data_IF_974910902463
#
_entry.id   IF_974910902463
#
_cell.length_a   1.000
_cell.length_b   1.000
_cell.length_c   1.000
_cell.angle_alpha   90.00
_cell.angle_beta   90.00
_cell.angle_gamma   90.00
#
_symmetry.space_group_name_H-M   'P 1'
#
loop_
_entity.id
_entity.type
_entity.pdbx_description
1 polymer ?
#
# COMPACT_ATOMS: atom_id res chain seq x y z
N UNK A 1 -6.57 9.63 21.72
CA UNK A 1 -5.70 8.08 21.57
C UNK A 1 -6.28 7.88 19.58
N UNK A 2 -7.20 8.00 19.21
CA UNK A 2 -7.58 7.90 17.71
C UNK A 2 -6.31 8.83 17.19
N UNK A 3 -6.67 10.44 17.43
CA UNK A 3 -5.39 11.26 16.80
C UNK A 3 -4.57 10.89 16.52
N UNK A 4 -3.69 10.66 18.21
CA UNK A 4 -2.21 9.55 17.89
C UNK A 4 -1.95 8.86 16.92
N UNK A 5 -2.85 7.93 16.84
CA UNK A 5 -2.98 6.97 16.01
C UNK A 5 -2.82 7.16 14.42
N UNK A 6 -3.71 8.47 14.16
CA UNK A 6 -3.73 8.78 13.28
C UNK A 6 -2.15 9.44 12.20
N UNK A 7 -1.96 10.13 13.07
CA UNK A 7 -0.56 11.19 12.82
C UNK A 7 0.74 9.99 12.99
N UNK A 8 0.85 8.96 13.55
CA UNK A 8 1.79 7.86 13.49
C UNK A 8 1.18 7.27 11.98
N UNK A 9 -0.09 7.07 11.64
CA UNK A 9 -0.08 6.36 10.28
C UNK A 9 0.57 7.57 9.42
N UNK A 10 -0.05 8.33 9.32
CA UNK A 10 0.55 9.63 8.39
C UNK A 10 2.25 8.91 8.17
N UNK A 11 2.70 9.65 9.39
CA UNK A 11 4.50 9.37 9.33
C UNK A 11 4.91 7.91 8.72
N UNK A 12 4.18 6.94 9.50
CA UNK A 12 4.55 5.73 8.30
C UNK A 12 4.05 5.49 7.05
N UNK A 13 3.21 6.22 6.50
CA UNK A 13 2.68 5.94 5.30
C UNK A 13 3.91 6.89 4.34
N UNK A 14 4.08 8.47 4.97
CA UNK A 14 5.06 9.05 4.07
C UNK A 14 6.85 8.37 4.33
N UNK A 15 7.06 7.57 5.25
CA UNK A 15 8.44 6.64 5.25
C UNK A 15 8.19 5.57 4.54
N UNK A 16 6.88 4.95 3.91
CA UNK A 16 6.53 4.04 3.04
C UNK A 16 7.01 4.65 1.59
N UNK A 17 6.61 5.49 1.22
CA UNK A 17 6.61 6.22 0.26
C UNK A 17 7.96 6.99 -0.31
N UNK A 18 8.71 6.77 0.80
CA UNK A 18 9.84 7.10 0.20
C UNK A 18 11.29 6.27 0.13
N UNK A 19 10.78 4.69 1.46
CA UNK A 19 11.45 3.63 0.77
C UNK A 19 11.61 2.84 -0.06
N UNK A 20 13.31 2.46 -0.26
CA UNK A 20 13.20 1.83 -2.03
C UNK A 20 13.59 0.09 -1.07
N UNK A 21 13.53 0.00 0.23
CA UNK A 21 13.87 -1.54 0.74
C UNK A 21 12.64 -1.55 0.92
N UNK A 22 12.08 -3.51 0.00
CA UNK A 22 10.73 -4.13 0.13
C UNK A 22 10.75 -4.49 1.08
N UNK A 23 11.40 -5.27 2.10
CA UNK A 23 11.70 -5.89 3.61
C UNK A 23 11.10 -4.73 4.39
N UNK A 24 11.57 -3.53 4.05
CA UNK A 24 11.17 -2.05 5.27
C UNK A 24 9.64 -1.79 4.59
N UNK A 25 9.23 -2.04 3.50
CA UNK A 25 7.99 -1.36 3.21
C UNK A 25 6.93 -2.44 3.62
N UNK A 26 7.16 -4.00 3.88
CA UNK A 26 6.51 -4.51 4.45
C UNK A 26 6.18 -4.54 5.65
N UNK A 27 7.44 -4.21 6.71
CA UNK A 27 7.27 -4.20 8.35
C UNK A 27 6.67 -2.77 8.34
N UNK A 28 6.48 -1.84 7.82
CA UNK A 28 5.98 -0.42 7.54
C UNK A 28 4.28 -0.84 7.57
N UNK A 29 4.23 -1.62 6.41
CA UNK A 29 2.62 -1.97 6.30
C UNK A 29 2.22 -2.64 6.58
N UNK A 30 2.79 -3.72 8.08
CA UNK A 30 1.93 -3.92 8.96
C UNK A 30 2.22 -3.26 9.90
N UNK A 31 3.24 -2.79 10.46
CA UNK A 31 2.40 -1.35 11.76
C UNK A 31 1.23 -0.73 11.36
N UNK A 32 1.06 -0.41 9.85
CA UNK A 32 0.29 0.53 9.70
C UNK A 32 -0.90 0.24 9.54
N UNK A 33 -1.35 -1.85 9.34
CA UNK A 33 -2.49 -2.33 8.96
C UNK A 33 -2.62 -2.07 10.71
N UNK A 34 -2.03 -2.42 11.80
CA UNK A 34 -2.31 -2.36 12.67
C UNK A 34 -3.14 -1.29 13.38
N UNK A 35 -2.45 -0.45 13.33
CA UNK A 35 -3.24 0.83 13.65
C UNK A 35 -4.65 1.22 13.00
N UNK A 36 -4.73 1.06 11.73
CA UNK A 36 -5.97 0.75 11.40
C UNK A 36 -6.95 -0.21 11.96
N UNK A 37 -6.29 -1.25 12.41
CA UNK A 37 -7.81 -2.04 13.02
C UNK A 37 -8.55 -0.89 14.14
N UNK A 38 -7.51 -1.04 14.90
CA UNK A 38 -7.90 0.10 16.15
C UNK A 38 -9.14 1.16 15.31
N UNK A 39 -8.45 2.36 14.40
CA UNK A 39 -9.56 2.63 13.92
C UNK A 39 -10.67 2.55 13.32
N UNK A 40 -10.74 1.54 12.61
CA UNK A 40 -12.35 1.09 11.55
C UNK A 40 -13.12 0.86 13.31
N UNK A 41 -12.35 -0.10 14.17
CA UNK A 41 -13.24 -1.42 15.29
C UNK A 41 -13.41 0.10 16.34
N UNK A 42 -13.10 1.38 16.71
CA UNK A 42 -13.98 2.61 17.09
C UNK A 42 -14.70 3.65 16.14
N UNK A 43 -14.68 3.22 14.88
CA UNK A 43 -15.72 4.08 14.28
C UNK A 43 -17.02 2.80 13.53
N UNK A 44 -16.78 1.37 14.47
CA UNK A 44 -18.36 0.83 14.90
C UNK A 44 -17.97 0.16 13.12
N UNK A 45 -17.33 0.34 12.23
CA UNK A 45 -16.92 -0.52 11.09
C UNK A 45 -16.50 -2.30 10.92
N UNK A 46 -17.18 -3.04 11.57
CA UNK A 46 -17.40 -3.89 12.07
C UNK A 46 -16.47 -5.07 10.89
N UNK A 47 -17.13 -5.19 9.44
CA UNK A 47 -16.69 -5.48 8.36
C UNK A 47 -14.92 -5.15 8.10
N UNK A 48 -15.00 -3.72 7.85
CA UNK A 48 -13.77 -3.22 7.63
C UNK A 48 -12.71 -3.54 8.69
N UNK A 49 -12.98 -3.44 10.11
CA UNK A 49 -12.28 -4.24 11.30
C UNK A 49 -11.72 -5.75 10.17
N UNK A 50 -12.28 -6.35 10.52
CA UNK A 50 -12.01 -7.94 10.02
C UNK A 50 -11.14 -7.97 8.87
N UNK A 51 -11.66 -7.22 8.21
CA UNK A 51 -10.50 -7.10 6.97
C UNK A 51 -9.57 -6.45 6.65
N UNK A 52 -8.95 -5.86 7.46
CA UNK A 52 -7.54 -5.45 8.50
C UNK A 52 -6.99 -6.57 9.53
N UNK A 53 -7.66 -7.45 10.06
CA UNK A 53 -6.77 -8.12 11.00
C UNK A 53 -6.44 -8.87 9.72
N UNK A 54 -7.09 -9.75 8.77
CA UNK A 54 -6.65 -10.52 7.46
C UNK A 54 -5.49 -10.12 7.14
N UNK A 55 -5.70 -8.93 6.20
CA UNK A 55 -4.44 -7.79 6.10
C UNK A 55 -3.26 -8.12 6.52
N UNK A 56 -3.41 -7.18 8.31
CA UNK A 56 -2.15 -7.49 9.18
C UNK A 56 -1.69 -8.74 9.11
N UNK A 57 -2.30 -10.21 8.99
CA UNK A 57 -2.38 -11.08 9.33
C UNK A 57 -0.98 -11.45 7.95
N UNK A 58 -1.58 -11.55 6.85
CA UNK A 58 -0.91 -11.42 5.32
C UNK A 58 0.01 -10.52 5.47
N UNK A 59 0.15 -9.38 5.95
CA UNK A 59 1.34 -8.20 5.82
C UNK A 59 2.86 -8.95 6.55
N UNK A 60 2.40 -9.55 7.67
CA UNK A 60 3.56 -10.33 8.41
C UNK A 60 3.67 -11.61 7.90
N UNK A 61 2.85 -12.54 7.12
CA UNK A 61 3.64 -13.35 6.77
C UNK A 61 4.63 -12.80 5.19
N UNK A 62 3.99 -11.42 4.71
CA UNK A 62 5.04 -11.22 3.49
C UNK A 62 6.21 -10.41 3.84
N UNK A 63 6.73 -10.18 5.71
CA UNK A 63 8.06 -10.14 5.36
C UNK A 63 8.86 -11.12 4.86
N UNK A 64 8.71 -12.34 5.61
CA UNK A 64 8.97 -13.55 4.93
C UNK A 64 8.84 -13.99 3.89
N UNK A 65 8.36 -13.21 3.07
CA UNK A 65 7.58 -14.13 1.58
C UNK A 65 9.52 -14.82 0.90
N UNK A 66 10.25 -14.44 1.26
CA UNK A 66 11.25 -14.96 0.20
C UNK A 66 12.08 -16.41 0.99
N UNK A 67 11.05 -17.08 2.20
CA UNK A 67 11.17 -17.97 2.47
C UNK A 67 10.44 -19.36 2.18
N UNK A 68 8.88 -18.88 1.27
CA UNK A 68 8.03 -19.07 0.78
C UNK A 68 8.05 -19.27 -0.97
N UNK A 69 8.02 -20.76 -1.13
CA UNK A 69 8.36 -20.77 -2.57
C UNK A 69 7.20 -20.85 -3.15
N UNK A 70 5.69 -20.48 -2.86
CA UNK A 70 4.60 -20.64 -2.94
C UNK A 70 3.52 -19.37 -3.34
N UNK A 71 3.15 -19.27 -5.03
CA UNK A 71 2.61 -17.84 -5.16
C UNK A 71 0.70 -18.31 -4.53
N UNK A 72 0.81 -19.13 -3.49
CA UNK A 72 -1.07 -19.56 -3.26
C UNK A 72 -1.18 -18.90 -2.10
N UNK A 73 -0.25 -18.27 -1.19
CA UNK A 73 -0.72 -17.14 -0.08
C UNK A 73 -1.64 -15.47 -0.34
N UNK A 74 -1.03 -15.20 -1.58
CA UNK A 74 -2.13 -14.14 -1.83
C UNK A 74 -3.47 -14.29 -2.16
N UNK A 75 -3.72 -16.27 -3.35
CA UNK A 75 -4.97 -16.02 -3.50
C UNK A 75 -5.36 -16.69 -2.25
N UNK A 76 -5.28 -17.05 -1.35
CA UNK A 76 -5.81 -17.47 0.08
C UNK A 76 -5.86 -16.64 0.93
N UNK A 77 -5.10 -15.25 0.74
CA UNK A 77 -5.72 -14.27 1.84
C UNK A 77 -6.89 -13.17 1.19
N UNK A 78 -7.09 -13.28 0.00
CA UNK A 78 -8.23 -12.99 -1.15
C UNK A 78 -9.39 -13.96 -0.90
N UNK A 79 -9.18 -15.14 -0.85
CA UNK A 79 -10.38 -15.85 -0.87
C UNK A 79 -11.14 -15.54 0.60
N UNK A 80 -9.94 -15.59 1.69
CA UNK A 80 -10.94 -15.28 2.89
C UNK A 80 -11.14 -13.89 3.31
N UNK A 81 -10.43 -12.43 2.21
CA UNK A 81 -11.22 -11.23 2.41
C UNK A 81 -12.68 -11.13 2.28
N UNK A 82 -12.69 -11.77 0.84
CA UNK A 82 -14.00 -12.04 0.15
C UNK A 82 -14.95 -13.05 0.59
N UNK A 83 -14.78 -14.13 1.44
CA UNK A 83 -15.86 -14.41 2.32
C UNK A 83 -15.78 -13.84 3.57
N UNK A 84 -15.24 -13.45 4.32
CA UNK A 84 -15.60 -12.36 5.56
C UNK A 84 -15.98 -11.84 5.18
N UNK A 85 -15.69 -10.52 4.06
CA UNK A 85 -15.98 -9.48 3.66
C UNK A 85 -17.62 -9.82 3.17
N UNK A 86 -17.99 -10.82 2.14
CA UNK A 86 -19.29 -10.65 2.08
C UNK A 86 -20.43 -11.60 2.80
N UNK A 87 -19.43 -11.79 3.92
CA UNK A 87 -20.37 -12.83 5.42
C UNK A 87 -21.09 -10.97 6.12
N UNK A 88 -20.30 -10.60 6.08
CA UNK A 88 -20.48 -9.13 7.13
C UNK A 88 -20.62 -7.83 6.14
N UNK A 89 -20.70 -7.71 5.22
CA UNK A 89 -21.59 -6.58 4.49
C UNK A 89 -22.30 -6.07 4.89
N UNK A 90 -22.75 -4.89 5.45
CA UNK A 90 -23.84 -4.19 6.11
C UNK A 90 -24.13 -3.14 5.27
N UNK A 91 -23.71 -2.56 4.52
CA UNK A 91 -24.10 -1.34 3.24
C UNK A 91 -23.05 -1.89 2.00
N UNK A 92 -23.64 -1.07 0.21
CA UNK A 92 -22.92 -0.98 -0.52
C UNK A 92 -21.58 -0.47 -0.72
N UNK A 93 -21.51 0.60 0.30
CA UNK A 93 -20.20 1.00 0.44
C UNK A 93 -18.63 0.04 0.61
N UNK A 94 -19.41 -0.49 1.60
CA UNK A 94 -18.03 -1.82 1.95
C UNK A 94 -17.61 -2.59 1.12
N UNK A 95 -18.17 -2.76 -0.08
CA UNK A 95 -17.71 -3.62 -1.35
C UNK A 95 -16.78 -3.08 -1.61
N UNK A 96 -16.44 -1.52 -1.63
CA UNK A 96 -14.94 -0.98 -1.44
C UNK A 96 -13.99 -1.83 -0.35
N UNK A 97 -14.56 -1.63 0.53
CA UNK A 97 -13.46 -2.07 1.98
C UNK A 97 -12.87 -4.15 1.90
N UNK A 98 -13.41 -4.52 1.03
CA UNK A 98 -13.33 -5.56 0.23
C UNK A 98 -12.58 -5.78 -0.63
N UNK A 99 -12.69 -5.10 -1.66
CA UNK A 99 -11.95 -4.74 -3.21
C UNK A 99 -11.00 -4.56 -3.32
N UNK A 100 -10.52 -3.58 -2.39
CA UNK A 100 -9.23 -2.48 -2.40
C UNK A 100 -8.32 -3.43 -1.49
N UNK A 101 -8.26 -4.20 -0.92
CA UNK A 101 -7.50 -5.05 -0.02
C UNK A 101 -6.97 -6.39 -0.79
N UNK A 102 -8.46 -6.79 -1.48
CA UNK A 102 -7.69 -7.78 -2.46
C UNK A 102 -6.98 -7.64 -3.72
N UNK A 103 -7.30 -6.04 -4.39
CA UNK A 103 -6.02 -5.57 -5.05
C UNK A 103 -4.62 -5.47 -4.53
N UNK A 104 -4.68 -4.88 -3.14
CA UNK A 104 -3.89 -4.63 -2.69
C UNK A 104 -2.76 -6.24 -2.00
N UNK A 105 -3.56 -7.48 -1.98
CA UNK A 105 -3.27 -8.78 -1.83
C UNK A 105 -1.81 -8.81 -3.05
N UNK A 106 -2.55 -8.39 -4.09
CA UNK A 106 -1.93 -9.45 -5.96
C UNK A 106 -1.00 -8.24 -5.77
N UNK A 107 -1.06 -6.57 -5.98
CA UNK A 107 0.13 -6.17 -6.34
C UNK A 107 1.12 -6.29 -5.53
N UNK A 108 1.15 -6.17 -4.26
CA UNK A 108 1.99 -6.51 -3.05
C UNK A 108 3.00 -7.83 -3.25
N UNK A 109 1.96 -8.19 -3.50
CA UNK A 109 2.95 -9.70 -3.63
C UNK A 109 3.65 -9.66 -5.14
N UNK A 110 3.06 -9.87 -6.03
CA UNK A 110 3.58 -9.69 -7.65
C UNK A 110 4.60 -8.84 -7.87
N UNK A 111 4.49 -7.69 -7.43
CA UNK A 111 5.39 -6.40 -8.39
C UNK A 111 6.62 -6.30 -7.20
N UNK A 112 7.93 -6.48 -7.92
CA UNK A 112 8.92 -6.43 -7.62
C UNK A 112 9.73 -5.77 -7.41
N UNK A 113 9.34 -4.37 -8.30
CA UNK A 113 9.62 -2.67 -8.67
C UNK A 113 8.90 -2.00 -7.57
N UNK A 114 9.61 -1.10 -7.03
CA UNK A 114 9.16 -0.78 -6.32
C UNK A 114 8.44 1.20 -6.48
N UNK A 115 8.89 1.39 -8.01
CA UNK A 115 7.83 1.82 -8.73
C UNK A 115 6.58 1.46 -9.15
N UNK A 116 6.25 0.65 -9.29
CA UNK A 116 5.13 -0.67 -9.64
C UNK A 116 4.42 -0.59 -8.25
N UNK A 117 5.36 -0.92 -7.21
CA UNK A 117 4.49 -0.59 -5.44
C UNK A 117 3.73 0.82 -5.61
N UNK A 118 4.29 1.84 -5.57
CA UNK A 118 4.25 3.20 -5.28
C UNK A 118 3.10 3.45 -6.83
N UNK A 119 2.51 3.20 -7.79
CA UNK A 119 1.48 3.26 -8.00
C UNK A 119 0.48 2.36 -7.96
N UNK A 120 0.62 0.92 -7.87
CA UNK A 120 -0.09 -0.03 -6.76
C UNK A 120 -0.35 1.44 -5.57
N UNK A 121 0.02 1.61 -4.60
CA UNK A 121 -0.32 1.86 -3.62
C UNK A 121 -0.93 3.71 -4.16
N UNK A 122 -0.97 4.24 -4.81
CA UNK A 122 -1.55 5.35 -5.27
C UNK A 122 -3.14 4.99 -5.55
N UNK A 123 -3.19 3.92 -6.58
CA UNK A 123 -4.74 3.57 -7.28
C UNK A 123 -5.49 3.02 -5.73
N UNK A 124 -4.80 2.16 -5.08
CA UNK A 124 -5.23 1.52 -3.41
C UNK A 124 -5.89 2.89 -3.05
N UNK A 125 -4.83 3.93 -2.54
CA UNK A 125 -5.52 4.96 -1.38
C UNK A 125 -6.53 5.87 -2.25
N UNK A 126 -6.42 6.01 -3.51
CA UNK A 126 -7.52 7.17 -4.24
C UNK A 126 -9.00 6.12 -3.95
N UNK A 127 -9.16 4.81 -4.35
CA UNK A 127 -9.98 3.84 -4.18
C UNK A 127 -10.38 3.94 -2.62
N UNK A 128 -9.38 4.15 -1.59
CA UNK A 128 -9.71 4.11 -0.35
C UNK A 128 -10.41 5.51 0.58
N UNK A 129 -9.83 6.67 -0.57
CA UNK A 129 -10.46 8.08 -0.35
C UNK A 129 -11.70 8.46 -0.71
N UNK A 130 -12.21 7.57 -1.94
CA UNK A 130 -13.66 7.61 -2.25
C UNK A 130 -14.25 7.00 -0.92
N UNK A 131 -13.68 5.62 -0.48
CA UNK A 131 -14.75 4.79 0.30
C UNK A 131 -14.78 5.93 1.57
N UNK A 132 -13.59 6.72 1.83
CA UNK A 132 -13.60 7.26 3.12
C UNK A 132 -14.79 8.60 2.58
N UNK A 133 -14.65 9.32 1.65
CA UNK A 133 -15.85 10.02 1.88
C UNK A 133 -17.00 9.92 1.57
N UNK A 134 -17.42 8.78 1.10
CA UNK A 134 -18.87 8.12 1.34
C UNK A 134 -19.26 7.39 2.29
N UNK A 135 -18.59 7.51 3.68
CA UNK A 135 -18.86 7.40 4.83
C UNK A 135 -18.32 8.17 5.89
N UNK A 136 -17.84 8.99 5.60
CA UNK A 136 -17.69 10.70 6.51
C UNK A 136 -16.33 10.61 7.37
N UNK A 137 -15.73 9.89 6.84
CA UNK A 137 -14.31 9.48 7.64
C UNK A 137 -13.28 10.47 7.33
N UNK A 138 -14.03 11.79 7.23
CA UNK A 138 -12.94 12.69 6.57
C UNK A 138 -11.41 13.19 7.10
N UNK A 139 -10.73 12.95 8.34
CA UNK A 139 -9.37 12.99 8.80
C UNK A 139 -8.92 12.06 8.37
N UNK A 140 -9.61 10.74 8.03
CA UNK A 140 -8.72 9.14 7.29
C UNK A 140 -8.92 9.60 5.43
N UNK A 141 -9.67 10.46 4.96
CA UNK A 141 -9.57 10.91 3.83
C UNK A 141 -8.27 11.63 3.62
N UNK A 142 -7.93 13.09 4.52
CA UNK A 142 -7.18 13.55 4.46
C UNK A 142 -5.37 12.55 4.58
N UNK A 143 -5.41 11.71 5.46
CA UNK A 143 -4.32 11.07 5.63
C UNK A 143 -4.10 10.49 3.97
N UNK A 144 -5.01 9.45 3.25
CA UNK A 144 -4.96 9.51 2.03
C UNK A 144 -4.69 10.39 0.79
N UNK A 145 -4.53 11.30 1.41
CA UNK A 145 -4.43 12.89 0.43
C UNK A 145 -2.94 12.86 0.55
N UNK A 146 -2.38 12.71 1.60
CA UNK A 146 -1.18 13.53 2.22
C UNK A 146 -0.19 11.76 1.49
N UNK A 147 -0.75 10.55 1.94
CA UNK A 147 0.15 8.94 1.01
C UNK A 147 0.15 9.26 -0.54
N UNK A 148 -1.15 9.59 -1.11
CA UNK A 148 -0.88 9.43 -2.85
C UNK A 148 0.47 10.73 -2.52
N UNK A 149 -0.19 11.91 -2.41
CA UNK A 149 0.75 12.95 -2.59
C UNK A 149 2.42 12.54 -2.57
N UNK A 150 2.30 11.92 -1.36
CA UNK A 150 3.84 11.61 -1.20
C UNK A 150 4.32 10.07 -1.95
N UNK A 151 3.19 9.78 -2.17
CA UNK A 151 3.63 8.53 -3.78
C UNK A 151 4.37 8.80 -5.46
N UNK A 152 2.89 9.99 -5.14
CA UNK A 152 3.41 10.78 -6.64
C UNK A 152 5.09 11.15 -6.39
N UNK A 153 5.50 12.15 -5.47
CA UNK A 153 6.72 12.85 -5.53
C UNK A 153 8.13 12.03 -5.73
N UNK A 154 7.59 10.57 -4.50
CA UNK A 154 8.90 9.89 -4.51
C UNK A 154 8.70 9.00 -5.94
N UNK A 155 7.64 8.57 -6.44
CA UNK A 155 7.63 8.05 -8.20
C UNK A 155 8.66 9.30 -8.74
N UNK A 156 8.45 10.40 -8.69
CA UNK A 156 9.18 11.77 -9.60
C UNK A 156 10.52 11.93 -9.52
N UNK A 157 10.53 11.56 -8.10
CA UNK A 157 11.91 11.98 -7.85
C UNK A 157 12.71 10.40 -8.12
N UNK A 158 12.07 9.63 -8.13
CA UNK A 158 13.27 8.09 -8.62
C UNK A 158 12.90 7.90 -10.36
N UNK A 159 12.19 8.41 -11.04
CA UNK A 159 12.32 8.60 -12.51
C UNK A 159 13.19 9.55 -12.81
N UNK A 160 13.16 10.71 -12.12
CA UNK A 160 14.37 11.95 -12.68
C UNK A 160 15.70 11.53 -12.46
N UNK A 161 16.32 10.58 -11.10
CA UNK A 161 17.18 9.47 -10.91
C UNK A 161 17.71 8.84 -11.94
N UNK A 162 16.73 7.89 -12.01
CA UNK A 162 17.00 7.16 -13.50
C UNK A 162 16.96 7.72 -14.67
N UNK A 163 16.19 8.94 -15.00
CA UNK A 163 16.57 9.46 -16.92
C UNK A 163 18.03 9.92 -16.92
N UNK A 164 18.30 10.89 -15.73
CA UNK A 164 20.12 11.11 -15.16
C UNK A 164 20.86 10.41 -15.68
N UNK A 165 20.70 9.40 -14.79
CA UNK A 165 21.73 8.49 -14.68
C UNK A 165 21.87 7.18 -16.22
N UNK A 166 20.78 7.34 -16.71
CA UNK A 166 20.41 6.67 -17.93
C UNK A 166 21.25 7.86 -19.63
N UNK A 167 21.22 9.26 -19.57
CA UNK A 167 21.95 10.27 -20.02
C UNK A 167 23.12 9.94 -19.58
N UNK A 168 24.03 10.54 -18.35
CA UNK A 168 25.18 10.32 -17.91
C UNK A 168 26.10 8.47 -18.84
N UNK A 169 25.44 7.81 -18.69
CA UNK A 169 25.75 6.67 -19.03
C UNK A 169 25.70 6.70 -20.61
N UNK A 170 24.72 6.70 -21.31
CA UNK A 170 24.60 7.77 -23.09
C UNK A 170 25.80 8.24 -23.52
N UNK A 171 26.10 9.52 -23.04
CA UNK A 171 26.99 10.54 -23.08
C UNK A 171 28.81 9.93 -22.93
N UNK A 172 28.81 8.67 -21.98
CA UNK A 172 30.02 8.31 -21.57
C UNK A 172 30.48 7.62 -23.08
N UNK A 173 29.24 6.57 -23.12
CA UNK A 173 29.11 5.57 -24.23
C UNK A 173 30.28 6.29 -25.71
N UNK A 174 29.05 7.51 -26.28
CA UNK A 174 29.27 8.24 -26.96
C UNK A 174 31.03 8.88 -26.83
N UNK A 175 31.32 9.09 -26.06
CA UNK A 175 32.68 9.38 -25.49
C UNK A 175 33.77 8.13 -26.07
N UNK A 176 33.28 7.03 -25.45
CA UNK A 176 34.19 5.97 -25.79
C UNK A 176 34.32 5.58 -27.55
N UNK A 177 33.06 5.83 -27.86
CA UNK A 177 33.26 5.83 -29.65
C UNK A 177 33.99 6.42 -30.23
N UNK A 178 33.71 7.37 -29.82
CA UNK A 178 34.75 8.55 -30.77
C UNK A 178 36.36 8.88 -30.03
N UNK A 179 36.76 7.74 -29.48
CA UNK A 179 37.86 7.83 -28.97
C UNK A 179 38.47 6.26 -29.76
N UNK A 180 37.68 5.41 -29.55
CA UNK A 180 37.92 4.28 -31.05
C UNK A 180 38.19 4.61 -32.50
#
# INVERSE_FOLDING_TARGET
>A
MVDLMQVITVLVNIYISFTEKKKRIYVATFLLNLSQIFMYYFNNDITTTLIYIIITVRSFIYIYKDKFKTDFIPYLAIALQLGIGFATIENKMQILSIIIPCYSCWYLWFYNDTQKLRVGNILANTAWAVYNIATGLYIVLIMRAITIISNIIAYEKRRNEITKALLKAYVQRKRKLKKA
#
